data_IF_813357964654
#
_entry.id   IF_813357964654
#
_cell.length_a   1.000
_cell.length_b   1.000
_cell.length_c   1.000
_cell.angle_alpha   90.00
_cell.angle_beta   90.00
_cell.angle_gamma   90.00
#
_symmetry.space_group_name_H-M   'P 1'
#
loop_
_entity.id
_entity.type
_entity.pdbx_description
1 polymer ?
#
# COMPACT_ATOMS: atom_id res chain seq x y z
N UNK A 1 52.18 -16.10 -5.75
CA UNK A 1 50.66 -16.65 -6.53
C UNK A 1 49.71 -16.04 -5.90
N UNK A 2 49.65 -15.94 -4.40
CA UNK A 2 48.45 -15.22 -3.68
C UNK A 2 47.86 -14.00 -4.44
N UNK A 3 48.13 -13.19 -4.46
CA UNK A 3 47.82 -11.85 -4.73
C UNK A 3 46.95 -12.10 -5.85
N UNK A 4 47.23 -12.25 -7.05
CA UNK A 4 46.77 -12.49 -8.26
C UNK A 4 45.57 -12.82 -8.26
N UNK A 5 45.45 -14.55 -7.80
CA UNK A 5 44.16 -15.01 -6.79
C UNK A 5 42.98 -14.05 -6.50
N UNK A 6 43.48 -13.20 -5.60
CA UNK A 6 42.70 -12.77 -4.57
C UNK A 6 41.86 -11.73 -5.26
N UNK A 7 43.15 -10.62 -6.00
CA UNK A 7 42.43 -9.60 -7.23
C UNK A 7 41.13 -10.39 -7.97
N UNK A 8 41.20 -11.77 -8.26
CA UNK A 8 40.24 -12.53 -9.42
C UNK A 8 39.39 -12.63 -8.70
N UNK A 9 39.27 -13.39 -7.65
CA UNK A 9 38.36 -13.24 -6.75
C UNK A 9 37.30 -11.89 -6.28
N UNK A 10 38.18 -10.45 -6.01
CA UNK A 10 37.39 -9.28 -5.69
C UNK A 10 36.90 -8.70 -7.09
N UNK A 11 37.20 -8.71 -8.36
CA UNK A 11 37.04 -8.40 -9.77
C UNK A 11 35.48 -9.46 -9.75
N UNK A 12 35.64 -10.68 -9.31
CA UNK A 12 34.93 -11.85 -10.21
C UNK A 12 33.31 -10.70 -8.80
N UNK A 13 33.73 -11.10 -7.85
CA UNK A 13 33.05 -10.43 -7.11
C UNK A 13 32.07 -8.92 -7.12
N UNK A 14 33.21 -8.42 -7.59
CA UNK A 14 33.03 -6.72 -7.81
C UNK A 14 31.74 -6.78 -9.62
N UNK A 15 32.28 -7.81 -10.72
CA UNK A 15 31.38 -8.01 -11.34
C UNK A 15 30.12 -8.90 -10.64
N UNK A 16 29.79 -9.38 -9.82
CA UNK A 16 28.85 -9.88 -9.49
C UNK A 16 27.86 -9.48 -9.38
N UNK A 17 28.55 -8.75 -7.94
CA UNK A 17 27.42 -6.97 -7.98
C UNK A 17 27.50 -5.80 -9.07
N UNK A 18 28.06 -5.69 -9.74
CA UNK A 18 27.64 -4.92 -10.92
C UNK A 18 26.54 -5.68 -11.79
N UNK A 19 26.48 -6.93 -11.92
CA UNK A 19 25.66 -7.96 -12.04
C UNK A 19 23.74 -7.99 -11.61
N UNK A 20 24.05 -7.58 -10.50
CA UNK A 20 22.71 -7.60 -9.79
C UNK A 20 22.06 -5.85 -10.65
N UNK A 21 21.40 -6.10 -11.68
CA UNK A 21 20.54 -5.26 -11.78
C UNK A 21 19.30 -5.19 -10.93
N UNK A 22 19.30 -3.66 -10.30
CA UNK A 22 18.29 -3.51 -9.51
C UNK A 22 16.98 -3.36 -10.79
N UNK A 23 16.25 -4.38 -10.58
CA UNK A 23 14.98 -4.40 -11.68
C UNK A 23 13.76 -3.06 -11.32
N UNK A 24 14.08 -1.83 -11.53
CA UNK A 24 13.46 -0.86 -11.62
C UNK A 24 14.04 0.32 -12.44
N UNK A 25 13.45 1.34 -12.37
CA UNK A 25 14.25 2.88 -13.06
C UNK A 25 13.63 3.76 -12.23
N UNK A 26 14.86 5.12 -11.87
CA UNK A 26 14.03 6.08 -11.34
C UNK A 26 13.51 7.29 -11.80
N UNK A 27 12.10 7.39 -11.23
CA UNK A 27 10.63 8.51 -11.78
C UNK A 27 11.06 9.96 -10.93
N UNK A 28 11.31 10.77 -11.11
CA UNK A 28 10.89 12.59 -10.77
C UNK A 28 10.03 12.46 -10.04
N UNK A 29 9.70 13.15 -8.95
CA UNK A 29 8.68 14.16 -8.12
C UNK A 29 8.38 15.26 -9.03
N UNK A 30 6.87 15.13 -8.92
CA UNK A 30 5.68 15.95 -9.59
C UNK A 30 5.18 17.06 -8.17
N UNK A 31 5.56 17.95 -7.78
CA UNK A 31 4.90 18.76 -6.40
C UNK A 31 3.37 19.50 -7.37
N UNK A 32 2.25 19.11 -6.71
CA UNK A 32 1.17 20.10 -7.44
C UNK A 32 0.83 21.43 -6.32
N UNK A 33 1.55 22.42 -6.81
CA UNK A 33 1.83 23.37 -6.05
C UNK A 33 0.63 24.05 -6.19
N UNK A 34 -0.25 24.03 -6.64
CA UNK A 34 -1.48 24.65 -7.34
C UNK A 34 -3.03 24.37 -5.93
N UNK A 35 -2.24 22.79 -5.59
CA UNK A 35 -3.18 22.10 -4.14
C UNK A 35 -3.15 23.20 -3.13
N UNK A 36 -1.85 23.84 -2.62
CA UNK A 36 -1.57 24.78 -1.44
C UNK A 36 -3.07 26.21 -1.60
N UNK A 37 -2.95 26.51 -2.84
CA UNK A 37 -4.39 27.55 -2.64
C UNK A 37 -5.53 26.90 -2.70
N UNK A 38 -5.74 25.27 -2.76
CA UNK A 38 -7.13 24.79 -2.18
C UNK A 38 -7.23 24.27 -0.73
N UNK A 39 -5.93 24.95 -0.16
CA UNK A 39 -5.63 24.00 1.03
C UNK A 39 -5.54 22.45 1.34
N UNK A 40 -5.34 21.72 0.15
CA UNK A 40 -4.67 20.62 0.05
C UNK A 40 -3.25 20.70 -0.16
N UNK A 41 -2.89 20.03 1.36
CA UNK A 41 -1.22 20.31 1.51
C UNK A 41 -1.10 19.40 3.00
N UNK A 42 0.20 18.42 2.72
CA UNK A 42 0.54 17.52 3.94
C UNK A 42 0.73 18.06 5.26
N UNK A 43 1.07 17.48 6.35
CA UNK A 43 0.57 17.46 7.65
C UNK A 43 1.80 19.04 7.98
N UNK A 44 2.79 19.45 7.17
CA UNK A 44 3.49 20.75 7.46
C UNK A 44 3.10 21.78 6.60
N UNK A 45 1.79 21.85 6.25
CA UNK A 45 1.17 22.87 4.70
C UNK A 45 2.06 22.55 3.53
N UNK A 46 3.00 21.90 3.33
CA UNK A 46 4.02 21.67 1.94
C UNK A 46 3.04 21.04 1.02
N UNK A 47 3.12 21.64 -0.49
CA UNK A 47 2.20 20.85 -1.38
C UNK A 47 2.34 19.71 -1.35
N UNK A 48 1.35 18.44 -1.90
CA UNK A 48 1.10 17.35 -2.27
C UNK A 48 2.25 16.55 -3.04
N UNK A 49 2.63 15.65 -3.27
CA UNK A 49 3.25 15.02 -4.33
C UNK A 49 3.52 13.97 -5.27
N UNK A 50 3.48 13.74 -6.37
CA UNK A 50 3.82 12.29 -6.73
C UNK A 50 4.71 11.84 -7.48
N UNK A 51 4.92 10.80 -8.13
CA UNK A 51 5.77 10.01 -9.25
C UNK A 51 5.40 9.58 -10.20
N UNK A 52 5.80 10.60 -11.80
CA UNK A 52 4.75 9.55 -12.33
C UNK A 52 5.52 9.19 -14.17
N UNK A 53 5.46 8.16 -14.44
CA UNK A 53 6.34 7.37 -15.65
C UNK A 53 4.88 7.24 -16.80
N UNK A 54 5.03 7.68 -18.06
CA UNK A 54 4.12 7.99 -18.99
C UNK A 54 3.84 6.41 -19.85
N UNK A 55 2.49 6.62 -19.59
CA UNK A 55 2.12 5.25 -20.93
C UNK A 55 2.55 5.05 -22.30
N UNK A 56 2.61 4.53 -23.17
CA UNK A 56 3.06 4.23 -24.26
C UNK A 56 2.25 3.19 -25.05
N UNK A 57 2.46 3.18 -26.53
CA UNK A 57 1.50 2.07 -27.15
C UNK A 57 0.09 2.29 -26.99
N UNK A 58 -0.29 0.72 -26.75
CA UNK A 58 -1.78 0.53 -26.20
C UNK A 58 -1.90 1.04 -24.77
N UNK A 59 -0.92 1.05 -24.09
CA UNK A 59 -1.32 1.88 -22.69
C UNK A 59 -1.41 3.20 -21.90
N UNK A 60 -1.58 4.18 -23.36
CA UNK A 60 -1.31 5.20 -23.23
C UNK A 60 -2.86 5.76 -22.70
N UNK A 61 -4.03 5.51 -22.90
CA UNK A 61 -5.13 5.42 -22.51
C UNK A 61 -5.70 4.84 -21.15
N UNK A 62 -4.82 4.00 -20.59
CA UNK A 62 -4.66 3.21 -19.06
C UNK A 62 -3.66 3.68 -18.05
N UNK A 63 -4.24 3.73 -16.76
CA UNK A 63 -3.53 4.41 -16.16
C UNK A 63 -3.66 3.75 -14.30
N UNK A 64 -2.55 3.73 -13.75
CA UNK A 64 -2.37 3.16 -12.64
C UNK A 64 -1.90 3.86 -11.55
N UNK A 65 -2.82 4.40 -10.85
CA UNK A 65 -2.12 5.28 -9.45
C UNK A 65 -2.05 4.46 -8.15
N UNK A 66 -1.01 4.41 -7.39
CA UNK A 66 -0.79 3.64 -6.72
C UNK A 66 -0.26 4.39 -5.43
N UNK A 67 -0.76 4.83 -4.34
CA UNK A 67 -0.33 4.72 -2.96
C UNK A 67 0.16 4.83 -2.10
N UNK A 68 1.34 4.88 -1.97
CA UNK A 68 2.37 4.89 -0.80
C UNK A 68 1.38 4.05 0.77
N UNK A 69 2.21 3.42 1.25
CA UNK A 69 1.90 3.26 3.01
C UNK A 69 3.29 3.44 3.56
N UNK A 70 2.20 4.15 4.85
CA UNK A 70 3.66 4.13 5.83
C UNK A 70 3.00 4.55 7.50
N UNK A 71 1.98 3.59 7.68
CA UNK A 71 1.19 3.49 8.91
C UNK A 71 0.53 4.73 9.06
N UNK A 72 0.28 5.28 10.51
CA UNK A 72 -0.83 6.57 10.63
C UNK A 72 -0.04 7.60 11.63
N UNK A 73 -0.67 8.47 12.19
CA UNK A 73 -0.36 8.95 12.94
C UNK A 73 -1.69 9.75 14.29
N UNK A 74 -2.22 9.36 14.70
CA UNK A 74 -3.51 9.23 15.67
C UNK A 74 -3.42 10.03 16.97
N UNK A 75 -2.77 11.06 16.75
CA UNK A 75 -2.67 12.08 17.97
C UNK A 75 -1.60 13.65 17.50
N UNK A 76 -2.13 14.59 18.24
CA UNK A 76 -1.05 16.18 18.14
C UNK A 76 0.74 15.87 17.78
N UNK A 77 0.67 15.07 19.20
CA UNK A 77 2.21 14.54 19.30
C UNK A 77 2.90 13.56 18.42
N UNK A 78 2.13 12.64 17.73
CA UNK A 78 2.41 11.75 16.94
C UNK A 78 2.68 12.02 15.54
N UNK A 79 1.96 13.04 15.31
CA UNK A 79 1.34 13.88 13.86
C UNK A 79 2.66 14.87 13.78
N UNK A 80 2.98 15.89 14.93
CA UNK A 80 3.91 16.49 15.05
C UNK A 80 5.61 16.79 14.79
N UNK A 81 5.12 15.47 15.24
CA UNK A 81 6.81 14.29 15.30
C UNK A 81 7.06 14.36 13.51
N UNK A 82 5.61 13.46 13.50
CA UNK A 82 5.93 12.70 11.96
C UNK A 82 5.55 13.77 10.59
N UNK A 83 5.65 15.42 10.91
CA UNK A 83 5.54 16.35 9.95
C UNK A 83 6.62 16.68 9.68
N UNK A 84 7.78 16.44 10.26
CA UNK A 84 9.51 16.50 10.04
C UNK A 84 10.41 15.28 9.22
N UNK A 85 8.90 14.51 8.97
CA UNK A 85 9.52 13.18 8.02
C UNK A 85 8.73 13.27 6.67
N UNK A 86 9.93 12.70 5.69
CA UNK A 86 8.74 12.63 4.34
C UNK A 86 7.73 11.93 4.45
N UNK A 87 6.71 11.39 5.06
CA UNK A 87 5.63 11.00 5.41
C UNK A 87 4.76 12.09 6.50
N UNK A 88 4.93 12.76 6.27
CA UNK A 88 4.42 14.62 6.72
C UNK A 88 4.25 15.53 6.12
N UNK A 89 5.99 15.60 5.37
CA UNK A 89 6.33 17.19 4.67
C UNK A 89 6.98 16.57 2.97
N UNK A 90 6.31 16.99 2.01
CA UNK A 90 6.88 16.67 0.81
C UNK A 90 8.24 17.73 0.46
N UNK A 91 8.66 18.53 0.88
CA UNK A 91 9.75 18.91 1.30
C UNK A 91 11.40 17.83 1.89
N UNK A 92 11.29 17.18 2.35
CA UNK A 92 11.42 15.78 3.08
C UNK A 92 11.24 14.74 2.10
N UNK A 93 10.65 14.51 0.87
CA UNK A 93 10.61 13.57 0.00
C UNK A 93 12.12 13.39 -1.02
N UNK A 94 12.28 12.23 -1.16
CA UNK A 94 13.64 11.72 -2.07
C UNK A 94 12.82 12.63 -3.42
N UNK A 95 13.94 12.94 -4.20
CA UNK A 95 13.23 13.26 -5.57
C UNK A 95 13.33 12.56 -6.58
N UNK A 96 13.71 11.36 -6.21
CA UNK A 96 13.45 10.14 -7.32
C UNK A 96 13.16 9.26 -6.60
N UNK A 97 12.51 8.43 -6.84
CA UNK A 97 12.20 7.08 -6.70
C UNK A 97 12.25 5.97 -7.33
N UNK A 98 12.91 4.54 -6.61
CA UNK A 98 12.54 3.61 -8.09
C UNK A 98 11.22 3.27 -8.24
N UNK A 99 10.76 2.76 -9.74
CA UNK A 99 9.65 2.30 -10.04
C UNK A 99 9.90 0.32 -10.30
N UNK A 100 9.15 -0.39 -9.79
CA UNK A 100 9.67 -2.08 -9.62
C UNK A 100 8.15 -2.86 -9.54
N UNK A 101 7.69 -3.55 -9.44
CA UNK A 101 6.97 -4.36 -9.53
C UNK A 101 6.12 -4.11 -10.16
N UNK A 102 4.08 -4.12 -9.71
CA UNK A 102 3.50 -3.30 -10.63
C UNK A 102 3.64 -1.89 -11.20
N UNK A 103 4.73 -1.06 -10.74
CA UNK A 103 5.39 0.17 -11.34
C UNK A 103 6.60 -0.24 -11.97
N UNK A 104 6.77 -1.42 -12.24
CA UNK A 104 7.96 -1.61 -13.91
C UNK A 104 7.42 -1.32 -15.02
N UNK A 105 7.99 -0.55 -15.81
CA UNK A 105 8.17 -0.03 -17.13
C UNK A 105 8.65 -1.40 -18.70
N UNK A 106 8.99 -2.21 -17.63
CA UNK A 106 9.59 -3.81 -18.68
C UNK A 106 8.22 -4.70 -18.85
N UNK A 107 8.04 -5.06 -19.84
CA UNK A 107 6.92 -6.24 -20.28
C UNK A 107 6.89 -7.95 -19.15
N UNK A 108 9.04 -7.73 -19.41
CA UNK A 108 9.10 -9.05 -18.31
C UNK A 108 8.49 -8.97 -17.19
N UNK A 109 8.33 -8.21 -16.48
CA UNK A 109 8.30 -7.49 -14.92
C UNK A 109 6.88 -7.45 -14.39
N UNK A 110 6.36 -6.72 -15.23
CA UNK A 110 4.76 -5.89 -15.39
C UNK A 110 4.41 -6.53 -16.33
N UNK A 111 3.97 -7.32 -17.08
CA UNK A 111 3.29 -7.74 -18.60
C UNK A 111 1.62 -6.83 -19.04
N UNK A 112 1.24 -6.66 -17.52
CA UNK A 112 -0.45 -6.27 -17.63
C UNK A 112 -0.15 -4.44 -17.96
N UNK A 113 1.02 -3.76 -16.99
CA UNK A 113 0.90 -2.49 -16.60
C UNK A 113 1.98 -1.57 -17.34
N UNK A 114 3.11 -2.56 -17.78
CA UNK A 114 4.27 -2.25 -18.21
C UNK A 114 3.97 -0.98 -19.02
N UNK A 115 3.09 -0.46 -19.69
CA UNK A 115 3.09 0.15 -20.90
C UNK A 115 1.68 1.42 -20.69
N UNK A 116 1.38 1.00 -19.13
CA UNK A 116 0.45 2.38 -18.80
C UNK A 116 0.86 3.26 -18.28
N UNK A 117 0.33 4.36 -17.78
CA UNK A 117 0.15 5.87 -17.18
C UNK A 117 0.31 5.03 -15.39
N UNK A 118 2.07 5.07 -14.74
CA UNK A 118 1.72 4.52 -13.57
C UNK A 118 2.30 6.05 -13.02
N UNK A 119 1.40 5.72 -11.88
CA UNK A 119 1.77 6.75 -10.89
C UNK A 119 2.19 6.36 -9.38
N UNK A 120 2.79 6.99 -8.37
CA UNK A 120 3.33 6.89 -7.28
C UNK A 120 3.14 7.48 -6.13
N UNK A 121 1.92 8.16 -6.15
CA UNK A 121 1.28 9.03 -5.36
C UNK A 121 1.81 9.13 -3.73
N UNK A 122 2.60 10.43 -3.24
CA UNK A 122 3.43 10.20 -1.86
C UNK A 122 2.36 10.30 -0.85
N UNK A 123 3.04 9.69 0.14
CA UNK A 123 1.93 10.06 1.23
C UNK A 123 2.31 11.33 2.46
N UNK A 124 1.73 11.89 2.61
CA UNK A 124 1.93 12.98 4.09
C UNK A 124 0.82 13.49 4.74
N UNK A 125 -0.32 13.24 4.35
CA UNK A 125 -1.06 13.47 5.72
C UNK A 125 -1.26 12.61 6.90
N UNK A 126 -1.21 11.55 6.99
CA UNK A 126 -0.85 10.80 7.88
C UNK A 126 -2.27 10.11 8.54
N UNK A 127 -3.33 9.85 7.34
CA UNK A 127 -4.69 9.40 8.04
C UNK A 127 -5.53 8.56 6.14
N UNK A 128 -4.68 7.95 5.74
CA UNK A 128 -5.32 7.52 4.80
C UNK A 128 -5.55 7.96 3.53
N UNK A 129 -4.84 9.71 3.62
CA UNK A 129 -6.04 10.45 2.49
C UNK A 129 -7.61 10.50 3.12
N UNK A 130 -7.77 10.47 4.22
CA UNK A 130 -9.37 10.51 4.88
C UNK A 130 -9.38 11.74 5.46
N UNK A 131 -9.02 12.42 6.20
CA UNK A 131 -9.57 13.05 7.21
C UNK A 131 -9.21 14.76 6.34
N UNK A 132 -10.05 15.84 6.58
CA UNK A 132 -10.22 16.93 6.45
C UNK A 132 -10.88 17.44 7.53
N UNK A 133 -9.98 18.63 8.48
CA UNK A 133 -10.07 19.50 9.37
C UNK A 133 -9.35 20.85 9.23
N UNK A 134 -10.85 21.69 9.27
CA UNK A 134 -11.09 22.98 8.78
C UNK A 134 -10.03 23.87 9.48
N UNK A 135 -10.12 23.93 10.91
CA UNK A 135 -8.96 24.52 11.71
C UNK A 135 -7.57 24.08 11.30
N UNK A 136 -6.52 25.04 10.96
CA UNK A 136 -5.23 24.91 11.72
C UNK A 136 -5.27 24.55 13.04
N UNK A 137 -3.98 23.54 13.43
CA UNK A 137 -3.97 23.65 14.82
C UNK A 137 -3.05 24.80 14.72
N UNK A 138 -3.64 25.69 16.08
CA UNK A 138 -3.02 27.06 16.35
C UNK A 138 -1.79 26.99 16.89
N UNK A 139 -1.37 25.90 17.90
CA UNK A 139 -0.22 25.42 18.72
C UNK A 139 0.71 24.59 17.92
N UNK A 140 0.56 23.83 16.98
CA UNK A 140 1.27 23.15 15.98
C UNK A 140 1.87 23.44 14.69
N UNK A 141 1.22 23.77 14.48
CA UNK A 141 0.59 24.45 12.13
C UNK A 141 0.45 23.15 11.99
N UNK A 142 -0.01 22.31 12.27
CA UNK A 142 -0.58 21.09 11.82
C UNK A 142 -1.47 21.12 10.83
N UNK A 143 -1.73 20.52 9.90
CA UNK A 143 -3.06 20.21 8.90
C UNK A 143 -3.35 19.07 8.09
N UNK A 144 -4.28 18.55 8.54
CA UNK A 144 -5.29 17.39 8.44
C UNK A 144 -5.91 17.52 7.29
N UNK A 145 -5.25 16.92 6.42
CA UNK A 145 -5.93 17.43 4.92
C UNK A 145 -6.31 16.55 4.22
N UNK A 146 -6.04 14.95 4.46
CA UNK A 146 -6.02 14.09 3.52
C UNK A 146 -6.77 13.77 2.37
N UNK A 147 -8.01 14.13 2.59
CA UNK A 147 -9.03 14.36 1.32
C UNK A 147 -8.87 15.36 0.65
N UNK A 148 -8.47 16.38 1.02
CA UNK A 148 -8.19 17.54 0.24
C UNK A 148 -7.03 17.17 -0.54
N UNK A 149 -6.05 16.72 -0.32
CA UNK A 149 -4.98 15.75 -0.99
C UNK A 149 -5.42 14.73 -1.98
N UNK A 150 -6.19 13.85 -1.78
CA UNK A 150 -6.76 13.10 -2.75
C UNK A 150 -7.46 13.49 -3.63
N UNK A 151 -8.14 14.60 -3.33
CA UNK A 151 -9.52 15.43 -4.56
C UNK A 151 -7.70 15.77 -5.41
N UNK A 152 -7.41 16.49 -5.06
CA UNK A 152 -5.68 17.80 -5.57
C UNK A 152 -5.32 16.57 -6.35
N UNK A 153 -5.18 15.31 -6.04
CA UNK A 153 -4.32 14.41 -6.98
C UNK A 153 -4.99 14.15 -8.11
N UNK A 154 -6.37 13.32 -7.85
CA UNK A 154 -7.11 13.05 -8.70
C UNK A 154 -7.21 14.19 -9.52
N UNK A 155 -8.02 15.02 -9.62
CA UNK A 155 -7.94 16.14 -10.01
C UNK A 155 -6.70 16.43 -11.36
N UNK A 156 -5.52 16.56 -10.70
CA UNK A 156 -4.01 16.93 -11.52
C UNK A 156 -3.79 16.15 -12.27
N UNK A 157 -3.98 14.79 -12.21
CA UNK A 157 -4.04 13.47 -12.96
C UNK A 157 -5.28 13.75 -14.19
N UNK A 158 -5.89 13.96 -14.06
CA UNK A 158 -7.39 14.22 -14.90
C UNK A 158 -7.42 14.91 -15.39
N UNK A 159 -6.55 16.09 -15.54
CA UNK A 159 -6.21 17.50 -16.18
C UNK A 159 -5.00 16.78 -16.91
N UNK A 160 -4.04 15.81 -16.62
CA UNK A 160 -3.27 15.32 -17.21
C UNK A 160 -3.20 14.38 -18.17
N UNK A 161 -4.55 13.55 -18.77
CA UNK A 161 -5.41 13.39 -19.55
C UNK A 161 -5.88 11.95 -18.70
N UNK A 162 -5.80 11.61 -17.47
CA UNK A 162 -7.08 10.79 -17.13
C UNK A 162 -8.32 10.97 -17.23
N UNK A 163 -8.89 12.30 -17.39
CA UNK A 163 -9.96 12.16 -18.32
C UNK A 163 -10.68 11.45 -19.61
N UNK A 164 -9.59 10.65 -20.07
CA UNK A 164 -9.50 9.96 -21.72
C UNK A 164 -9.45 8.24 -21.38
N UNK A 165 -9.25 7.94 -19.85
CA UNK A 165 -8.86 6.90 -19.79
C UNK A 165 -9.72 5.86 -20.13
N UNK A 166 -9.41 4.36 -20.73
CA UNK A 166 -10.31 3.56 -20.96
C UNK A 166 -10.14 2.45 -19.74
N UNK A 167 -9.35 2.15 -19.32
CA UNK A 167 -9.37 1.31 -18.26
C UNK A 167 -8.00 2.29 -16.44
N UNK A 168 -8.70 2.06 -15.65
CA UNK A 168 -8.39 2.83 -14.21
C UNK A 168 -8.13 1.39 -13.47
N UNK A 169 -6.97 1.15 -12.31
CA UNK A 169 -6.46 0.83 -11.71
C UNK A 169 -5.94 1.72 -10.11
N UNK A 170 -6.81 2.36 -9.53
CA UNK A 170 -6.00 2.54 -7.96
C UNK A 170 -5.80 1.46 -7.06
N UNK A 171 -4.53 1.64 -6.50
CA UNK A 171 -4.30 0.34 -5.88
C UNK A 171 -2.92 1.42 -4.79
N UNK A 172 -2.36 0.99 -3.77
CA UNK A 172 -2.07 1.34 -2.82
C UNK A 172 -1.35 0.04 -2.10
N UNK A 173 0.02 -0.18 -1.00
CA UNK A 173 0.62 -0.52 -0.07
C UNK A 173 0.10 0.01 1.19
N UNK A 174 -0.59 -1.21 2.26
CA UNK A 174 -0.58 -0.70 3.88
C UNK A 174 -1.74 0.62 3.88
N UNK A 175 -1.27 1.47 4.25
CA UNK A 175 -2.26 2.37 4.67
C UNK A 175 -2.85 3.10 2.98
N UNK A 176 -1.54 3.05 2.18
CA UNK A 176 -2.02 3.23 0.70
C UNK A 176 -3.57 2.01 0.38
N UNK A 177 -3.02 0.89 0.59
CA UNK A 177 -3.96 -0.35 0.30
C UNK A 177 -5.22 0.15 1.24
N UNK A 178 -4.94 0.72 2.50
CA UNK A 178 -6.49 1.00 2.67
C UNK A 178 -7.36 2.16 2.08
N UNK A 179 -6.45 3.02 1.66
CA UNK A 179 -6.89 4.64 0.68
C UNK A 179 -7.54 3.66 -0.65
N UNK A 180 -7.29 2.94 -0.78
CA UNK A 180 -7.61 2.00 -2.08
C UNK A 180 -9.00 1.77 -2.13
N UNK A 181 -9.08 0.98 -0.73
CA UNK A 181 -10.86 0.57 0.04
C UNK A 181 -11.34 1.81 0.34
N UNK A 182 -10.84 2.34 0.92
CA UNK A 182 -12.31 3.67 1.03
C UNK A 182 -12.26 4.34 -0.04
N UNK A 183 -11.66 5.07 -1.01
CA UNK A 183 -11.97 5.69 -1.88
C UNK A 183 -11.89 4.91 -2.90
N UNK A 184 -12.49 3.52 -3.00
CA UNK A 184 -12.85 2.99 -4.49
C UNK A 184 -13.85 3.82 -5.09
N UNK A 185 -14.82 3.62 -4.67
CA UNK A 185 -16.24 3.96 -5.07
C UNK A 185 -16.34 5.29 -5.30
N UNK A 186 -16.03 6.49 -4.87
CA UNK A 186 -15.35 8.12 -5.05
C UNK A 186 -14.44 7.81 -6.24
N UNK A 187 -13.27 7.16 -6.37
CA UNK A 187 -13.09 7.24 -7.33
C UNK A 187 -13.10 6.44 -8.41
N UNK A 188 -14.22 5.87 -9.00
CA UNK A 188 -15.02 5.00 -9.71
C UNK A 188 -16.23 6.56 -10.68
N UNK A 189 -16.72 7.15 -9.66
CA UNK A 189 -17.33 8.25 -9.60
C UNK A 189 -17.08 9.08 -10.05
N UNK A 190 -15.45 9.75 -10.19
CA UNK A 190 -14.57 10.61 -10.51
C UNK A 190 -13.97 10.35 -12.48
N UNK A 191 -14.38 8.89 -12.43
CA UNK A 191 -13.78 8.45 -13.71
C UNK A 191 -15.08 9.03 -15.04
N UNK A 192 -14.43 8.87 -16.27
CA UNK A 192 -15.43 9.33 -17.52
C UNK A 192 -16.84 7.57 -17.30
N UNK A 193 -17.64 8.29 -18.27
CA UNK A 193 -18.92 7.36 -18.57
C UNK A 193 -18.03 6.23 -19.20
N UNK A 194 -18.03 5.00 -19.15
CA UNK A 194 -17.59 3.68 -19.41
C UNK A 194 -16.00 3.46 -19.25
N UNK A 195 -15.31 4.00 -18.73
CA UNK A 195 -14.15 3.94 -17.77
C UNK A 195 -14.21 2.65 -17.29
N UNK A 196 -13.58 1.50 -17.23
CA UNK A 196 -13.46 0.41 -16.36
C UNK A 196 -12.65 1.13 -15.21
N UNK A 197 -13.05 0.41 -13.96
CA UNK A 197 -12.35 1.06 -12.77
C UNK A 197 -12.12 -0.38 -11.87
N UNK A 198 -10.90 -0.36 -11.32
CA UNK A 198 -10.47 -0.92 -10.66
C UNK A 198 -9.96 -0.58 -8.99
N UNK A 199 -9.98 -1.53 -8.22
CA UNK A 199 -9.26 -1.33 -6.80
C UNK A 199 -8.80 -2.43 -6.24
N UNK A 200 -7.54 -2.34 -6.01
CA UNK A 200 -6.65 -3.07 -5.50
C UNK A 200 -5.47 -2.77 -4.20
N UNK A 201 -5.78 -3.97 -3.01
CA UNK A 201 -5.37 -3.00 -1.83
C UNK A 201 -4.17 -4.42 -1.41
N UNK A 202 -2.96 -4.03 -1.48
CA UNK A 202 -1.83 -4.59 -0.98
C UNK A 202 -1.52 -4.15 0.54
N UNK A 203 -1.81 -5.21 1.47
CA UNK A 203 -1.90 -5.34 3.08
C UNK A 203 -2.60 -4.23 3.60
N UNK A 204 -3.72 -3.63 3.11
CA UNK A 204 -4.39 -2.54 3.23
C UNK A 204 -5.97 -3.06 3.77
N UNK A 205 -6.62 -4.40 4.20
CA UNK A 205 -7.38 -5.17 4.39
C UNK A 205 -6.54 -5.16 6.39
N UNK A 206 -6.32 -4.00 7.03
CA UNK A 206 -6.48 -4.38 8.18
C UNK A 206 -8.27 -3.90 8.75
N UNK A 207 -8.55 -4.62 10.08
CA UNK A 207 -9.64 -4.36 10.65
C UNK A 207 -8.93 -5.00 12.00
N UNK A 208 -9.91 -5.06 12.92
CA UNK A 208 -9.66 -5.04 14.65
C UNK A 208 -9.99 -6.39 16.04
N UNK A 209 -9.34 -7.00 16.47
CA UNK A 209 -9.13 -7.47 17.68
C UNK A 209 -8.17 -7.14 18.14
N UNK A 210 -8.25 -7.73 19.57
CA UNK A 210 -6.93 -7.77 20.46
C UNK A 210 -5.80 -8.19 19.75
N UNK A 211 -4.65 -7.03 20.43
CA UNK A 211 -3.03 -7.24 20.24
C UNK A 211 -2.21 -8.63 21.31
N UNK A 212 -1.12 -8.30 21.72
CA UNK A 212 -0.11 -9.54 22.68
C UNK A 212 -0.87 -8.95 23.50
N UNK A 213 -0.72 -7.55 23.92
CA UNK A 213 -0.92 -6.95 25.51
C UNK A 213 -2.83 -7.20 26.23
N UNK A 214 -3.27 -7.99 25.00
CA UNK A 214 -4.90 -8.06 25.22
C UNK A 214 -6.21 -6.92 24.94
N UNK A 215 -5.50 -6.09 23.82
CA UNK A 215 -5.73 -4.82 23.62
C UNK A 215 -6.65 -4.89 22.23
N UNK A 216 -7.77 -3.71 22.17
CA UNK A 216 -8.19 -3.28 20.15
C UNK A 216 -7.58 -1.83 20.04
N UNK A 217 -6.15 -1.96 20.22
CA UNK A 217 -5.72 -0.95 19.69
C UNK A 217 -5.54 -0.06 18.34
N UNK A 218 -6.23 -1.26 17.17
CA UNK A 218 -6.51 -0.80 15.88
C UNK A 218 -7.96 -0.34 15.82
N UNK A 219 -9.01 -0.71 17.02
CA UNK A 219 -10.38 0.22 17.26
C UNK A 219 -10.17 1.76 17.71
N UNK A 220 -8.74 1.80 18.74
CA UNK A 220 -8.28 2.97 18.90
C UNK A 220 -7.93 3.86 17.71
N UNK A 221 -6.81 3.12 17.59
CA UNK A 221 -6.23 3.93 15.98
C UNK A 221 -7.10 4.22 14.86
N UNK A 222 -7.95 3.39 14.67
CA UNK A 222 -9.13 4.12 13.19
C UNK A 222 -10.05 5.06 14.31
N UNK A 223 -10.49 5.48 15.34
CA UNK A 223 -11.56 6.52 15.73
C UNK A 223 -10.70 7.73 15.88
N UNK A 224 -9.35 7.44 15.82
CA UNK A 224 -8.53 8.57 16.44
C UNK A 224 -8.27 9.23 14.76
N UNK A 225 -7.75 8.47 13.50
CA UNK A 225 -7.08 8.64 12.27
C UNK A 225 -8.20 9.13 11.64
N UNK A 226 -9.59 8.76 11.73
CA UNK A 226 -10.77 8.55 10.84
C UNK A 226 -11.53 9.61 10.67
N UNK A 227 -12.16 10.69 9.90
CA UNK A 227 -12.74 11.37 9.97
C UNK A 227 -14.48 10.89 9.41
N UNK A 228 -15.37 10.24 10.36
CA UNK A 228 -16.41 9.98 9.56
C UNK A 228 -17.49 10.88 8.79
N UNK A 229 -16.95 11.78 8.34
CA UNK A 229 -17.68 12.93 7.67
C UNK A 229 -17.36 12.35 5.81
N UNK A 230 -16.41 11.48 5.56
CA UNK A 230 -16.11 10.56 4.10
C UNK A 230 -15.94 9.59 4.13
N UNK A 231 -16.81 9.19 4.71
CA UNK A 231 -17.27 7.62 4.19
C UNK A 231 -18.04 7.22 3.97
N UNK A 232 -18.81 6.37 3.08
CA UNK A 232 -20.25 6.34 1.95
C UNK A 232 -20.97 5.62 3.82
N UNK A 233 -22.62 5.82 4.37
CA UNK A 233 -22.92 5.90 4.75
C UNK A 233 -23.17 4.07 5.24
N UNK A 234 -22.77 3.39 4.10
CA UNK A 234 -22.73 2.16 4.37
C UNK A 234 -21.46 1.25 5.29
N UNK A 235 -20.63 1.77 4.83
CA UNK A 235 -19.34 1.42 5.64
C UNK A 235 -19.43 1.51 6.99
N UNK A 236 -20.29 2.70 7.55
CA UNK A 236 -20.20 2.75 8.87
C UNK A 236 -21.06 2.30 9.85
N UNK A 237 -21.42 0.68 9.00
CA UNK A 237 -22.48 -0.10 9.51
C UNK A 237 -22.10 -1.26 10.15
N UNK A 238 -21.45 -1.87 9.66
CA UNK A 238 -20.76 -3.11 10.13
C UNK A 238 -19.14 -3.64 9.42
N UNK A 239 -18.45 -3.75 10.26
CA UNK A 239 -17.23 -5.41 10.44
C UNK A 239 -16.28 -4.89 11.41
N UNK A 240 -15.15 -5.87 12.22
CA UNK A 240 -14.57 -6.45 12.69
C UNK A 240 -13.79 -7.55 12.58
N UNK A 241 -13.07 -8.25 12.16
CA UNK A 241 -11.70 -8.55 13.09
C UNK A 241 -9.76 -8.66 12.93
N UNK A 242 -8.86 -8.96 12.60
CA UNK A 242 -7.57 -8.73 13.15
C UNK A 242 -6.13 -8.14 11.69
N UNK A 243 -5.45 -7.98 12.09
CA UNK A 243 -3.72 -8.24 11.53
C UNK A 243 -2.54 -8.22 12.67
N UNK A 244 -1.55 -8.99 11.94
CA UNK A 244 -0.31 -8.39 12.73
C UNK A 244 0.71 -7.48 13.17
N UNK A 245 1.61 -7.39 11.98
CA UNK A 245 3.46 -6.90 12.19
C UNK A 245 2.87 -5.28 12.97
N UNK A 246 1.63 -4.23 12.24
CA UNK A 246 1.32 -2.91 12.67
C UNK A 246 -0.05 -2.90 13.76
N UNK A 247 -0.29 -4.56 13.97
CA UNK A 247 -1.49 -5.03 14.83
C UNK A 247 -1.52 -5.91 15.67
N UNK A 248 -1.19 -6.92 15.68
CA UNK A 248 -0.92 -7.61 16.94
C UNK A 248 0.09 -7.65 17.83
N UNK A 249 1.14 -7.41 17.05
CA UNK A 249 2.07 -6.74 17.95
C UNK A 249 3.47 -5.77 17.91
N UNK A 250 2.51 -4.38 17.73
CA UNK A 250 2.97 -3.21 17.34
C UNK A 250 3.72 -2.53 18.39
N UNK A 251 4.96 -1.58 18.29
CA UNK A 251 6.26 -1.45 19.48
C UNK A 251 5.53 -0.81 20.64
N UNK A 252 3.91 -0.63 20.59
CA UNK A 252 3.64 -0.33 21.91
C UNK A 252 2.60 -1.29 22.45
N UNK A 253 2.19 -2.42 21.91
CA UNK A 253 2.20 -3.60 22.62
C UNK A 253 3.45 -4.59 23.08
N UNK A 254 4.22 -4.23 21.98
CA UNK A 254 5.66 -5.11 22.93
C UNK A 254 6.74 -4.25 23.55
N UNK A 255 6.43 -3.62 24.81
CA UNK A 255 7.21 -2.11 25.52
C UNK A 255 8.70 -3.18 26.01
N UNK A 256 8.68 -4.40 26.11
CA UNK A 256 9.81 -4.67 26.47
C UNK A 256 10.61 -6.14 25.43
N UNK A 257 10.16 -5.84 23.95
CA UNK A 257 10.97 -6.42 22.87
C UNK A 257 10.32 -7.99 22.40
N UNK A 258 9.36 -8.68 23.96
CA UNK A 258 9.42 -10.30 23.45
C UNK A 258 9.30 -10.74 22.19
N UNK A 259 8.60 -9.83 21.42
CA UNK A 259 8.47 -10.23 20.23
C UNK A 259 9.64 -9.61 19.20
N UNK A 260 10.25 -9.25 19.78
CA UNK A 260 11.55 -8.31 18.85
C UNK A 260 12.03 -9.29 17.56
N UNK A 261 12.48 -10.54 18.05
CA UNK A 261 13.67 -11.16 17.08
C UNK A 261 12.72 -12.12 16.10
N UNK A 262 11.17 -12.59 16.98
CA UNK A 262 9.80 -13.34 16.15
C UNK A 262 9.49 -12.45 15.26
N UNK A 263 9.85 -10.65 14.99
CA UNK A 263 9.23 -10.09 14.44
C UNK A 263 10.63 -9.31 13.29
N UNK A 264 11.49 -10.50 12.89
CA UNK A 264 12.27 -10.36 12.09
C UNK A 264 12.71 -11.51 11.32
N UNK A 265 12.49 -12.44 12.33
CA UNK A 265 12.58 -14.55 11.63
C UNK A 265 11.61 -14.90 12.64
N UNK A 266 10.89 -15.89 11.78
CA UNK A 266 9.73 -16.49 12.56
C UNK A 266 10.64 -17.70 12.80
N UNK A 267 11.59 -18.14 12.30
CA UNK A 267 12.12 -19.17 12.98
C UNK A 267 12.28 -18.76 14.72
N UNK A 268 12.79 -17.64 15.34
CA UNK A 268 13.14 -17.16 16.71
C UNK A 268 11.83 -17.13 17.70
N UNK A 269 10.75 -17.66 16.94
CA UNK A 269 9.44 -17.02 17.68
C UNK A 269 9.18 -18.63 18.65
N UNK A 270 8.94 -18.10 20.03
CA UNK A 270 8.18 -19.63 20.86
C UNK A 270 6.67 -20.19 20.54
N UNK A 271 6.59 -21.14 20.96
CA UNK A 271 5.49 -22.11 20.99
C UNK A 271 4.47 -20.86 20.97
N UNK A 272 4.51 -20.45 21.86
CA UNK A 272 2.99 -19.79 22.50
C UNK A 272 3.02 -18.87 21.58
N UNK A 273 4.34 -18.14 20.86
CA UNK A 273 4.10 -16.89 20.11
C UNK A 273 3.62 -17.31 18.40
N UNK A 274 4.22 -18.06 17.91
CA UNK A 274 3.46 -19.27 16.90
C UNK A 274 1.67 -19.77 16.95
N UNK A 275 1.68 -20.35 18.38
CA UNK A 275 -0.04 -20.25 18.67
C UNK A 275 -1.08 -18.60 18.48
N UNK A 276 -0.56 -18.08 19.05
CA UNK A 276 -0.94 -16.42 19.06
C UNK A 276 -1.32 -15.97 17.38
N UNK A 277 -0.36 -16.62 16.80
CA UNK A 277 -0.05 -16.03 15.21
C UNK A 277 -0.89 -16.80 14.43
N UNK A 278 -1.45 -18.29 14.95
CA UNK A 278 -2.06 -19.10 14.38
C UNK A 278 -3.66 -19.03 14.90
N UNK A 279 -4.02 -18.79 16.30
CA UNK A 279 -4.98 -17.56 16.54
C UNK A 279 -5.68 -16.84 15.63
N UNK A 280 -4.47 -15.94 15.49
CA UNK A 280 -4.96 -14.39 15.16
C UNK A 280 -5.35 -14.77 13.24
N UNK A 281 -4.91 -15.68 12.56
CA UNK A 281 -4.72 -16.19 11.43
C UNK A 281 -6.01 -16.58 11.16
N UNK A 282 -6.88 -17.88 12.15
CA UNK A 282 -8.06 -17.84 12.64
C UNK A 282 -8.91 -16.69 12.32
N UNK A 283 -8.57 -15.80 12.90
CA UNK A 283 -9.37 -14.55 12.80
C UNK A 283 -9.79 -13.89 11.52
N UNK A 284 -8.55 -13.61 11.19
CA UNK A 284 -8.47 -13.05 10.12
C UNK A 284 -9.22 -13.85 8.47
N UNK A 285 -9.15 -15.29 8.61
CA UNK A 285 -9.63 -15.69 7.68
C UNK A 285 -11.20 -15.48 8.03
N UNK A 286 -11.52 -15.54 8.85
CA UNK A 286 -13.22 -15.43 9.57
C UNK A 286 -13.35 -14.49 9.24
N UNK A 287 -12.49 -13.56 9.33
CA UNK A 287 -13.17 -12.22 8.71
C UNK A 287 -13.54 -11.50 7.37
N UNK A 288 -12.73 -12.53 6.47
CA UNK A 288 -13.30 -12.52 4.77
C UNK A 288 -14.40 -13.81 4.67
N UNK A 289 -14.07 -14.77 5.49
CA UNK A 289 -15.40 -15.90 4.84
C UNK A 289 -16.26 -14.50 5.45
N UNK A 290 -16.70 -13.85 6.44
CA UNK A 290 -17.60 -12.39 6.88
C UNK A 290 -17.99 -11.53 5.74
N UNK A 291 -17.28 -10.98 5.08
CA UNK A 291 -17.56 -10.68 3.81
C UNK A 291 -18.70 -11.31 2.74
N UNK A 292 -18.39 -12.87 2.65
CA UNK A 292 -19.27 -13.35 1.70
C UNK A 292 -18.53 -13.75 0.21
N UNK A 293 -19.04 -14.19 -0.27
CA UNK A 293 -18.48 -14.20 -1.88
C UNK A 293 -18.96 -13.42 -2.59
N UNK A 294 -18.85 -13.23 -3.96
CA UNK A 294 -18.84 -12.07 -4.61
C UNK A 294 -18.60 -12.18 -6.11
N UNK A 295 -19.46 -11.61 -7.14
CA UNK A 295 -19.14 -11.83 -8.61
C UNK A 295 -18.37 -10.17 -8.77
N UNK A 296 -18.24 -9.45 -7.92
CA UNK A 296 -17.09 -8.22 -8.28
C UNK A 296 -15.87 -7.92 -6.77
N UNK A 297 -16.10 -9.31 -6.23
CA UNK A 297 -14.46 -9.33 -5.31
C UNK A 297 -14.19 -10.43 -5.38
N UNK A 298 -12.93 -10.88 -5.38
CA UNK A 298 -11.97 -11.72 -5.14
C UNK A 298 -11.14 -11.43 -4.26
N UNK A 299 -9.96 -12.17 -3.83
CA UNK A 299 -8.85 -11.91 -2.63
C UNK A 299 -7.42 -12.82 -3.01
N UNK A 300 -6.52 -12.43 -2.47
CA UNK A 300 -5.51 -13.37 -2.71
C UNK A 300 -4.69 -12.86 -1.55
N UNK A 301 -5.01 -14.15 -0.14
CA UNK A 301 -4.33 -14.56 0.66
C UNK A 301 -3.49 -15.63 0.77
N UNK A 302 -1.89 -15.17 0.72
CA UNK A 302 -1.12 -16.07 0.44
C UNK A 302 -0.35 -16.50 2.13
N UNK A 303 0.71 -17.17 2.22
CA UNK A 303 1.39 -17.65 3.40
C UNK A 303 2.57 -16.70 3.66
N UNK A 304 2.87 -16.50 2.80
CA UNK A 304 4.31 -15.70 3.12
C UNK A 304 4.43 -14.63 4.29
N UNK A 305 5.81 -13.78 5.09
CA UNK A 305 6.10 -13.25 6.14
C UNK A 305 6.23 -11.94 5.27
N UNK A 306 5.46 -10.93 4.45
CA UNK A 306 5.23 -9.77 3.40
C UNK A 306 4.51 -8.71 3.58
N UNK A 307 5.40 -7.61 3.46
CA UNK A 307 4.44 -6.21 3.51
C UNK A 307 4.48 -5.72 2.31
N UNK A 308 3.84 -4.88 1.48
CA UNK A 308 3.36 -4.54 0.39
C UNK A 308 3.98 -5.55 -1.13
N UNK A 309 3.20 -6.43 -1.03
CA UNK A 309 4.00 -7.20 -1.87
C UNK A 309 3.65 -6.99 -3.61
N UNK A 310 3.23 -6.38 -3.84
CA UNK A 310 2.84 -5.52 -5.20
C UNK A 310 3.98 -4.60 -5.93
N UNK A 311 4.77 -3.74 -4.74
CA UNK A 311 5.69 -3.45 -4.80
C UNK A 311 7.40 -3.47 -5.57
N UNK A 312 7.56 -4.81 -4.86
CA UNK A 312 8.31 -5.80 -4.93
C UNK A 312 8.68 -6.92 -5.84
N UNK A 313 9.56 -7.18 -6.51
CA UNK A 313 9.96 -8.05 -8.09
C UNK A 313 9.72 -9.39 -7.43
N UNK A 314 10.41 -9.64 -6.06
CA UNK A 314 10.48 -10.85 -5.51
C UNK A 314 9.29 -11.63 -4.73
N UNK A 315 8.22 -10.23 -5.11
CA UNK A 315 7.10 -11.09 -4.32
C UNK A 315 6.06 -10.56 -5.02
N UNK A 316 6.05 -10.03 -6.59
CA UNK A 316 5.22 -9.56 -7.45
C UNK A 316 5.25 -10.50 -8.72
N UNK A 317 6.41 -10.86 -9.45
CA UNK A 317 6.31 -12.03 -10.76
C UNK A 317 7.61 -12.94 -11.14
N UNK A 318 9.22 -12.85 -9.52
CA UNK A 318 9.92 -13.83 -9.75
C UNK A 318 9.53 -15.03 -9.51
N UNK A 319 10.30 -15.95 -9.98
CA UNK A 319 10.26 -17.31 -10.28
C UNK A 319 9.46 -17.90 -8.38
N UNK A 320 10.12 -17.50 -7.70
CA UNK A 320 10.11 -18.20 -6.05
C UNK A 320 8.82 -16.52 -5.90
N UNK A 321 8.38 -16.26 -6.56
CA UNK A 321 7.19 -15.49 -5.78
C UNK A 321 6.15 -15.90 -5.11
N UNK A 322 5.26 -15.78 -4.49
CA UNK A 322 3.97 -16.30 -3.96
C UNK A 322 3.39 -17.17 -4.58
N UNK A 323 2.81 -18.19 -5.23
CA UNK A 323 1.78 -18.81 -5.56
C UNK A 323 0.70 -19.08 -5.06
N UNK A 324 -0.31 -19.13 -5.40
CA UNK A 324 -1.49 -20.01 -4.96
C UNK A 324 -2.27 -20.85 -5.61
N UNK A 325 -2.21 -22.14 -5.70
CA UNK A 325 -3.10 -22.72 -6.54
C UNK A 325 -2.72 -22.72 -8.13
N UNK A 326 -1.42 -22.70 -8.02
CA UNK A 326 -0.96 -22.54 -9.54
C UNK A 326 -0.99 -20.96 -10.21
N UNK A 327 -1.44 -19.82 -9.35
CA UNK A 327 -1.64 -18.22 -9.60
C UNK A 327 -0.96 -17.61 -9.05
N UNK A 328 -0.26 -16.09 -9.31
CA UNK A 328 -0.14 -15.58 -9.01
C UNK A 328 -0.33 -14.11 -8.63
N UNK A 329 0.41 -13.13 -7.85
CA UNK A 329 -0.27 -12.01 -7.06
C UNK A 329 -0.94 -11.26 -8.57
N UNK A 330 0.47 -10.87 -9.75
CA UNK A 330 0.02 -10.39 -10.93
C UNK A 330 -1.06 -11.18 -11.52
N UNK A 331 -1.25 -12.27 -11.63
CA UNK A 331 -2.23 -12.85 -12.76
C UNK A 331 -3.59 -12.42 -12.26
N UNK A 332 -4.46 -12.33 -11.09
CA UNK A 332 -5.11 -11.78 -10.25
C UNK A 332 -5.46 -10.37 -10.55
N UNK A 333 -4.38 -9.63 -10.43
CA UNK A 333 -4.24 -8.36 -10.63
C UNK A 333 -4.61 -7.89 -12.50
N UNK A 334 -4.14 -8.66 -13.12
CA UNK A 334 -3.59 -8.66 -13.90
C UNK A 334 -5.06 -7.88 -15.45
N UNK A 335 -4.82 -7.33 -16.62
CA UNK A 335 -5.67 -6.71 -17.64
C UNK A 335 -6.52 -8.07 -17.91
N UNK A 336 -6.36 -9.13 -17.96
CA UNK A 336 -7.56 -10.15 -18.41
C UNK A 336 -8.60 -10.53 -17.01
N UNK A 337 -8.24 -9.50 -15.92
CA UNK A 337 -9.06 -10.06 -14.80
C UNK A 337 -10.27 -8.86 -14.55
N UNK A 338 -9.87 -7.96 -15.57
CA UNK A 338 -10.28 -6.27 -15.75
C UNK A 338 -11.88 -6.39 -15.91
N UNK A 339 -12.17 -7.49 -16.56
CA UNK A 339 -14.19 -8.25 -16.82
C UNK A 339 -14.28 -8.96 -15.63
N UNK A 340 -13.75 -8.97 -14.54
CA UNK A 340 -13.96 -10.38 -13.57
C UNK A 340 -13.89 -9.56 -12.27
N UNK A 341 -14.21 -10.08 -11.22
CA UNK A 341 -14.50 -9.76 -9.49
C UNK A 341 -13.10 -9.36 -9.19
N UNK A 342 -13.14 -7.69 -8.79
CA UNK A 342 -11.98 -6.94 -8.29
C UNK A 342 -12.21 -5.95 -6.86
N UNK A 343 -11.63 -6.52 -5.68
CA UNK A 343 -10.93 -6.45 -4.68
C UNK A 343 -9.89 -7.11 -4.58
N UNK A 344 -9.12 -7.50 -5.04
CA UNK A 344 -7.77 -8.05 -4.29
C UNK A 344 -7.25 -7.59 -3.29
N UNK A 345 -7.28 -8.75 -1.99
CA UNK A 345 -6.73 -8.28 -0.78
C UNK A 345 -6.16 -9.60 -0.79
N UNK A 346 -4.53 -8.55 -0.49
CA UNK A 346 -3.60 -9.40 -0.31
C UNK A 346 -2.96 -9.36 1.20
N UNK A 347 -2.88 -11.06 1.28
CA UNK A 347 -2.28 -10.72 2.97
C UNK A 347 -1.23 -12.05 3.24
N UNK A 348 -0.67 -11.41 4.43
CA UNK A 348 0.37 -12.66 4.46
C UNK A 348 -0.51 -13.05 6.03
N UNK A 349 -0.22 -14.60 6.01
CA UNK A 349 -0.04 -15.69 6.82
C UNK A 349 -1.12 -16.54 6.36
N UNK A 350 0.42 -17.78 6.53
CA UNK A 350 -0.40 -19.08 6.54
C UNK A 350 0.76 -20.13 7.13
N UNK A 351 0.53 -21.29 7.62
CA UNK A 351 1.51 -21.85 8.11
C UNK A 351 0.79 -23.06 7.13
N UNK A 352 1.72 -24.11 6.51
CA UNK A 352 1.82 -25.20 5.87
C UNK A 352 0.97 -26.16 6.15
N UNK A 353 -0.21 -26.47 6.00
CA UNK A 353 -1.13 -27.73 5.80
C UNK A 353 -2.70 -27.21 5.38
N UNK A 354 -2.95 -27.28 4.01
CA UNK A 354 -4.30 -27.30 4.05
C UNK A 354 -4.84 -25.97 2.89
N UNK A 355 -5.37 -26.44 2.03
CA UNK A 355 -6.08 -25.34 0.77
C UNK A 355 -7.08 -24.53 1.30
N UNK A 356 -7.48 -23.56 0.83
CA UNK A 356 -8.80 -23.09 0.49
C UNK A 356 -9.00 -21.93 -0.69
N UNK A 357 -10.08 -22.31 -1.29
CA UNK A 357 -10.36 -21.05 -2.45
C UNK A 357 -11.70 -20.71 -1.89
N UNK A 358 -11.85 -19.50 -1.96
CA UNK A 358 -12.80 -18.46 -1.86
C UNK A 358 -12.95 -17.35 -2.91
#
# INVERSE_FOLDING_TARGET
MVSARLCGWLNFLLCVLITLKVDGFNVGITYIESAVAKGAVCLDGSPPAYHMDKGFGAGINNWLVHFEGGGWCNNVTTCLDRKETRLGSSKQMVKEVVFSGILSNKAKFNPDFYNWNRIKVRYCDGASFTGDVEAVNPATNLHFRGARVWLAVIDDLLEKGMRNAENTLLSGCSAGGLTSILHCDRFHSLMPVGTKVKCLSDAGYFINVNDVSGTQHIEAFYNDVESAKNLPSYCTSKIKPSMIKNILAPGVADPHGHWHYCKLDIKDCSSSQLETMQGFRMEFLSALTGLGASSSRGMFINSCYAHCQSEMQETWLREDSPILDKTSLMVISGTNSIGSPGVAGISPWGLNSGESKF
#
